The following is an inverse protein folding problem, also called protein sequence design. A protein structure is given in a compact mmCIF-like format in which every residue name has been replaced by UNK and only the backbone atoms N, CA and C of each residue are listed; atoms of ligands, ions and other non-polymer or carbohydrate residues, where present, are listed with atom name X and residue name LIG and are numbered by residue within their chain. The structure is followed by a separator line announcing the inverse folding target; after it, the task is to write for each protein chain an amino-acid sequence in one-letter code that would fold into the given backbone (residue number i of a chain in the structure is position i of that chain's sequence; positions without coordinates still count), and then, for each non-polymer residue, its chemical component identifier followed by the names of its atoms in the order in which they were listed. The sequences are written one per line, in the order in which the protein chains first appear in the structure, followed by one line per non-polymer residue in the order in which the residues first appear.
data_IF_555493639117
#
_entry.id   IF_555493639117
#
_cell.length_a   1.000
_cell.length_b   1.000
_cell.length_c   1.000
_cell.angle_alpha   90.00
_cell.angle_beta   90.00
_cell.angle_gamma   90.00
#
_symmetry.space_group_name_H-M   'P 1'
#
loop_
_entity.id
_entity.type
_entity.pdbx_description
1 polymer ?
#
# COMPACT_ATOMS: atom_id res chain seq x y z
N UNK A 1 12.75 -5.23 7.60
CA UNK A 1 12.59 -6.94 7.10
C UNK A 1 12.15 -7.92 8.00
N UNK A 2 11.70 -8.67 7.51
CA UNK A 2 10.95 -9.82 8.39
C UNK A 2 11.79 -10.75 8.05
N UNK A 3 12.74 -11.45 8.91
CA UNK A 3 13.12 -12.43 8.00
C UNK A 3 12.79 -13.99 7.89
N UNK A 4 11.69 -13.75 9.04
CA UNK A 4 10.51 -15.10 9.18
C UNK A 4 10.08 -15.28 7.83
N UNK A 5 9.88 -14.49 7.01
CA UNK A 5 9.07 -14.02 5.84
C UNK A 5 9.53 -14.63 4.61
N UNK A 6 10.82 -14.49 4.83
CA UNK A 6 11.67 -14.56 3.65
C UNK A 6 11.95 -15.99 3.69
N UNK A 7 11.80 -16.29 2.19
CA UNK A 7 12.32 -17.71 2.08
C UNK A 7 13.24 -17.52 0.94
N UNK A 8 13.69 -16.92 0.74
CA UNK A 8 14.91 -16.66 -0.40
C UNK A 8 14.85 -17.46 -1.82
N UNK A 9 13.32 -16.61 -2.46
CA UNK A 9 12.92 -16.98 -3.59
C UNK A 9 13.29 -18.27 -4.17
N UNK A 10 13.28 -19.61 -3.16
CA UNK A 10 14.08 -20.42 -3.69
C UNK A 10 13.70 -20.98 -5.00
N UNK A 11 13.07 -20.74 -5.93
CA UNK A 11 12.79 -21.23 -7.50
C UNK A 11 13.49 -19.77 -8.56
N UNK A 12 14.46 -19.46 -7.74
CA UNK A 12 15.43 -17.93 -8.97
C UNK A 12 16.59 -18.43 -8.52
N UNK A 13 17.34 -17.80 -9.03
CA UNK A 13 19.07 -18.13 -9.15
C UNK A 13 19.43 -16.94 -8.12
N UNK A 14 19.07 -16.28 -7.51
CA UNK A 14 19.02 -15.25 -6.35
C UNK A 14 17.18 -14.34 -6.22
N UNK A 15 17.19 -13.64 -4.60
CA UNK A 15 16.49 -13.26 -3.95
C UNK A 15 16.31 -12.07 -5.18
N UNK A 16 15.05 -12.23 -5.67
CA UNK A 16 14.50 -11.26 -6.74
C UNK A 16 14.99 -9.86 -5.99
N UNK A 17 14.85 -9.27 -4.99
CA UNK A 17 15.14 -8.14 -4.09
C UNK A 17 16.51 -7.67 -3.92
N UNK A 18 17.20 -8.70 -3.97
CA UNK A 18 18.52 -8.59 -4.44
C UNK A 18 18.98 -7.67 -6.00
N UNK A 19 18.91 -8.75 -6.91
CA UNK A 19 18.46 -8.34 -8.24
C UNK A 19 17.72 -7.26 -8.96
N UNK A 20 16.77 -6.63 -7.96
CA UNK A 20 16.02 -5.86 -8.44
C UNK A 20 16.56 -3.89 -7.54
N UNK A 21 17.35 -4.40 -6.52
CA UNK A 21 17.84 -3.09 -5.73
C UNK A 21 19.31 -2.44 -6.11
N UNK A 22 19.68 -1.79 -7.18
CA UNK A 22 20.94 -1.39 -7.89
C UNK A 22 22.24 -0.93 -6.90
N UNK A 23 21.38 -0.76 -5.67
CA UNK A 23 22.42 0.28 -4.84
C UNK A 23 23.04 -0.63 -3.59
N UNK A 24 22.84 -2.39 -4.02
CA UNK A 24 23.20 -3.01 -3.23
C UNK A 24 22.82 -3.23 -1.86
N UNK A 25 21.95 -2.81 -1.42
CA UNK A 25 21.02 -2.94 -0.31
C UNK A 25 21.32 -3.69 0.62
N UNK A 26 21.12 -5.17 -0.33
CA UNK A 26 20.47 -6.55 0.07
C UNK A 26 22.02 -7.25 -0.28
N UNK A 27 22.07 -8.91 0.39
CA UNK A 27 22.80 -9.68 0.29
C UNK A 27 21.89 -11.04 0.10
N UNK A 28 23.01 -11.98 0.21
CA UNK A 28 22.36 -13.54 0.36
C UNK A 28 22.71 -14.04 1.37
N UNK A 29 22.44 -14.53 2.53
CA UNK A 29 22.75 -15.41 3.74
C UNK A 29 22.09 -16.80 3.81
N UNK A 30 22.66 -18.10 3.84
CA UNK A 30 21.91 -19.15 3.76
C UNK A 30 20.49 -19.34 3.00
N UNK A 31 20.80 -18.77 1.45
CA UNK A 31 19.59 -18.75 0.24
C UNK A 31 18.56 -17.92 1.14
N UNK A 32 19.31 -16.60 2.14
CA UNK A 32 17.68 -15.62 2.18
C UNK A 32 18.24 -14.51 1.75
N UNK A 33 17.40 -13.44 1.65
CA UNK A 33 17.70 -11.87 1.65
C UNK A 33 18.12 -11.63 2.50
N UNK A 34 19.47 -10.74 2.68
CA UNK A 34 19.81 -9.93 4.01
C UNK A 34 20.17 -8.55 3.85
N UNK A 35 20.08 -7.45 4.66
CA UNK A 35 20.26 -6.67 4.41
C UNK A 35 22.24 -6.39 4.82
N UNK A 36 22.96 -5.93 3.99
CA UNK A 36 24.10 -5.75 4.18
C UNK A 36 24.87 -4.03 3.89
N UNK A 37 24.20 -3.33 3.34
CA UNK A 37 24.50 -2.00 2.96
C UNK A 37 23.62 -1.32 3.19
N UNK A 38 22.73 -1.02 4.65
CA UNK A 38 21.04 0.10 4.65
C UNK A 38 21.85 1.24 4.54
N UNK A 39 23.05 1.86 4.66
CA UNK A 39 23.23 3.25 3.86
C UNK A 39 23.06 3.44 2.60
N UNK A 40 23.31 2.55 1.99
CA UNK A 40 22.99 2.99 0.33
C UNK A 40 21.23 2.54 -0.11
N UNK A 41 20.51 2.86 0.95
CA UNK A 41 18.77 2.62 0.67
C UNK A 41 18.83 4.29 0.22
N UNK A 42 18.64 4.37 -0.67
CA UNK A 42 17.62 6.17 -1.16
C UNK A 42 16.61 6.37 -0.50
N UNK A 43 16.29 7.62 0.76
CA UNK A 43 15.55 7.86 1.18
C UNK A 43 14.03 7.81 0.46
N UNK A 44 12.94 7.24 0.40
CA UNK A 44 11.43 7.48 -0.03
C UNK A 44 11.61 6.38 -1.48
N UNK A 45 12.37 5.42 -1.94
CA UNK A 45 12.73 4.25 -2.18
C UNK A 45 12.47 3.02 -1.73
N UNK A 46 10.87 2.81 -2.33
CA UNK A 46 10.34 1.36 -1.57
C UNK A 46 9.58 0.69 -2.90
N UNK A 47 10.17 0.75 -4.08
CA UNK A 47 10.15 -0.64 -5.14
C UNK A 47 10.38 -2.08 -4.76
N UNK A 48 10.97 -2.36 -4.16
CA UNK A 48 11.86 -3.43 -3.28
C UNK A 48 10.57 -3.77 -2.57
N UNK A 49 10.10 -3.36 -1.83
CA UNK A 49 8.41 -3.94 -1.16
C UNK A 49 7.68 -4.31 -1.79
N UNK A 50 7.17 -3.69 -3.05
CA UNK A 50 6.64 -4.27 -4.27
C UNK A 50 6.78 -6.05 -5.08
N UNK A 51 8.36 -5.73 -4.70
CA UNK A 51 8.62 -6.95 -5.84
C UNK A 51 8.97 -8.59 -4.85
N UNK A 52 8.95 -7.85 -3.74
CA UNK A 52 8.77 -9.37 -2.75
C UNK A 52 7.33 -9.85 -2.52
N UNK A 53 6.99 -10.94 -3.27
CA UNK A 53 5.99 -11.44 -3.18
C UNK A 53 5.75 -12.36 -1.59
N UNK A 54 6.36 -12.28 -0.67
CA UNK A 54 6.13 -12.55 0.34
C UNK A 54 6.05 -11.55 1.64
N UNK A 55 6.08 -10.59 1.08
CA UNK A 55 5.94 -9.37 1.86
C UNK A 55 6.97 -8.97 3.05
N UNK A 56 8.09 -9.52 3.15
CA UNK A 56 9.08 -9.42 3.70
C UNK A 56 9.84 -8.33 4.28
N UNK A 57 9.72 -7.45 2.97
CA UNK A 57 10.13 -5.74 3.26
C UNK A 57 9.26 -5.14 3.65
N UNK A 58 9.32 -4.04 4.58
CA UNK A 58 7.91 -3.28 4.90
C UNK A 58 8.62 -1.99 4.78
N UNK A 59 8.11 -0.34 4.88
CA UNK A 59 8.41 0.65 5.22
C UNK A 59 7.54 1.19 6.08
N UNK A 60 7.59 1.09 7.51
CA UNK A 60 6.64 1.40 8.19
C UNK A 60 6.11 3.14 8.57
N UNK A 61 6.74 3.94 7.69
CA UNK A 61 6.45 5.36 7.49
C UNK A 61 4.95 5.40 6.66
N UNK A 62 5.05 4.49 5.87
CA UNK A 62 3.86 4.19 4.69
C UNK A 62 2.62 4.27 5.41
N UNK A 63 2.45 3.01 6.31
CA UNK A 63 1.08 2.67 7.20
C UNK A 63 0.19 3.77 7.75
N UNK A 64 0.78 4.60 8.15
CA UNK A 64 0.07 5.78 8.60
C UNK A 64 -0.54 6.85 8.15
N UNK A 65 -0.52 6.67 6.52
CA UNK A 65 -0.81 7.61 5.29
C UNK A 65 -2.33 6.78 4.72
N UNK A 66 -1.94 6.10 3.96
CA UNK A 66 -3.19 4.99 4.10
C UNK A 66 -4.68 4.84 4.56
N UNK A 67 -4.48 5.19 6.34
CA UNK A 67 -6.02 4.66 6.88
C UNK A 67 -6.18 5.94 6.97
N UNK A 68 -5.93 7.47 6.78
CA UNK A 68 -6.11 8.55 6.98
C UNK A 68 -7.22 8.54 5.72
N UNK A 69 -6.58 8.63 4.39
CA UNK A 69 -7.61 9.05 3.14
C UNK A 69 -8.70 8.16 2.99
N UNK A 70 -9.06 7.14 3.41
CA UNK A 70 -10.22 6.19 3.39
C UNK A 70 -11.11 6.30 4.28
N UNK A 71 -11.32 7.56 5.43
CA UNK A 71 -12.62 7.55 6.07
C UNK A 71 -13.00 9.43 6.06
N UNK A 72 -12.08 10.13 5.06
CA UNK A 72 -12.77 11.77 5.55
C UNK A 72 -13.96 11.84 4.49
N UNK A 73 -15.04 11.35 4.90
CA UNK A 73 -16.25 11.97 4.65
C UNK A 73 -16.29 13.37 4.22
N UNK A 74 -15.39 14.00 4.64
CA UNK A 74 -15.44 15.92 4.43
C UNK A 74 -16.71 16.19 4.72
N UNK A 75 -17.49 17.19 3.96
CA UNK A 75 -18.55 17.53 3.71
C UNK A 75 -19.94 16.82 3.20
N UNK A 76 -19.63 15.56 2.95
CA UNK A 76 -20.60 14.85 2.72
C UNK A 76 -21.25 14.30 3.97
N UNK A 77 -22.87 14.64 3.83
CA UNK A 77 -24.02 13.83 4.59
C UNK A 77 -24.57 12.75 4.00
N UNK A 78 -25.42 11.61 4.72
CA UNK A 78 -25.93 10.30 3.91
C UNK A 78 -27.06 11.07 4.19
N UNK A 79 -28.10 10.78 3.11
CA UNK A 79 -29.46 11.52 2.78
C UNK A 79 -30.35 10.28 2.58
N UNK A 80 -31.43 10.14 2.63
CA UNK A 80 -32.21 9.59 1.83
C UNK A 80 -33.17 10.42 0.68
N UNK A 81 -33.27 9.78 -0.16
CA UNK A 81 -33.64 10.62 -0.88
C UNK A 81 -35.64 10.55 -0.76
N UNK A 82 -36.44 12.11 -1.33
CA UNK A 82 -37.65 11.93 -0.79
C UNK A 82 -38.66 11.33 -2.15
N UNK A 83 -38.20 11.29 -3.23
CA UNK A 83 -38.73 10.46 -4.07
C UNK A 83 -38.70 9.24 -4.51
N UNK A 84 -37.53 8.48 -4.43
CA UNK A 84 -37.07 7.14 -4.48
C UNK A 84 -36.57 6.53 -3.42
N UNK A 85 -36.58 7.46 -2.58
CA UNK A 85 -36.17 6.28 -1.11
C UNK A 85 -34.43 5.98 -1.14
N UNK A 86 -33.96 6.10 -2.62
CA UNK A 86 -32.56 5.80 -2.06
C UNK A 86 -31.57 6.55 -1.35
N UNK A 87 -30.75 5.74 -0.57
CA UNK A 87 -29.79 6.50 0.60
C UNK A 87 -28.39 6.53 -0.07
N UNK A 88 -27.79 7.86 -0.29
CA UNK A 88 -26.44 8.27 -0.49
C UNK A 88 -25.83 9.34 -0.14
N UNK A 89 -25.08 9.99 -0.16
CA UNK A 89 -23.87 11.00 0.24
C UNK A 89 -23.73 11.96 -0.53
N UNK A 90 -24.02 13.04 0.01
CA UNK A 90 -24.48 14.29 -1.27
C UNK A 90 -23.56 15.43 -0.15
N UNK A 91 -22.59 16.51 -0.66
CA UNK A 91 -22.57 17.73 -0.15
C UNK A 91 -23.87 18.93 -0.74
N UNK A 92 -24.42 18.47 -0.87
CA UNK A 92 -26.08 19.14 -1.67
C UNK A 92 -26.74 19.32 -0.46
N UNK A 93 -27.48 20.49 -0.76
CA UNK A 93 -28.94 20.82 0.24
C UNK A 93 -30.32 20.22 0.08
N UNK A 94 -30.38 19.67 -1.31
CA UNK A 94 -31.16 18.63 -1.60
C UNK A 94 -31.66 17.39 -1.05
N UNK A 95 -32.51 16.97 -0.88
CA UNK A 95 -33.07 15.83 -0.43
C UNK A 95 -33.41 14.83 -1.83
N UNK A 96 -32.34 15.25 -2.94
CA UNK A 96 -32.71 14.22 -4.34
C UNK A 96 -31.76 13.36 -4.46
N UNK A 97 -32.02 12.32 -5.07
CA UNK A 97 -30.92 11.82 -5.51
C UNK A 97 -30.68 12.18 -6.85
N UNK A 98 -29.27 11.94 -8.09
CA UNK A 98 -29.11 12.13 -9.15
C UNK A 98 -30.51 11.62 -10.18
N UNK A 99 -30.89 11.03 -10.24
CA UNK A 99 -31.91 10.14 -10.68
C UNK A 99 -32.96 10.66 -10.65
N UNK A 100 -33.23 11.42 -9.49
CA UNK A 100 -34.87 11.88 -9.44
C UNK A 100 -34.48 13.89 -9.07
N UNK A 101 -33.45 14.25 -9.26
CA UNK A 101 -33.44 15.55 -9.32
C UNK A 101 -33.52 16.08 -11.12
N UNK A 102 -34.21 15.27 -12.27
CA UNK A 102 -34.45 15.34 -13.28
C UNK A 102 -35.86 16.20 -13.79
#
# INVERSE_FOLDING_TARGET
MFPDKCNGCSGFDAPKCVEFCPHEVFGVLSGKAIIINPQNCVYGCIACEHVCPRKAIAFPQRMTIRQRAQRDKGLLRKVKCRNCGKIFWTNEDTDLCFDCRK
#
